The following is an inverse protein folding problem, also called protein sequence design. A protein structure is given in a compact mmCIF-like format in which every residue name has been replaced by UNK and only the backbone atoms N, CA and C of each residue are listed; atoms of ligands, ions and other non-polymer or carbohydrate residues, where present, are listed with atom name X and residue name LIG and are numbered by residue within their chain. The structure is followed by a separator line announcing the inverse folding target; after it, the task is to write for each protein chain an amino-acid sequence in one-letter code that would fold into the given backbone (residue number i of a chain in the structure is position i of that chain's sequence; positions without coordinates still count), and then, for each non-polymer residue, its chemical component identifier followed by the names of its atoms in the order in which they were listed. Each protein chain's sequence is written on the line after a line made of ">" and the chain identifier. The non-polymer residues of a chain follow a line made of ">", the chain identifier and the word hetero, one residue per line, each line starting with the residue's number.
data_IF_746904520538
#
_entry.id   IF_746904520538
#
_cell.length_a   1.000
_cell.length_b   1.000
_cell.length_c   1.000
_cell.angle_alpha   90.00
_cell.angle_beta   90.00
_cell.angle_gamma   90.00
#
_symmetry.space_group_name_H-M   'P 1'
#
loop_
_entity.id
_entity.type
_entity.pdbx_description
1 polymer ?
#
# COMPACT_ATOMS: atom_id res chain seq x y z
N UNK A 1 -82.04 -17.64 -23.53
CA UNK A 1 -81.28 -17.23 -25.11
C UNK A 1 -79.96 -16.84 -24.54
N UNK A 2 -78.82 -17.31 -24.92
CA UNK A 2 -77.51 -16.52 -24.54
C UNK A 2 -77.42 -15.49 -25.20
N UNK A 3 -76.73 -14.58 -24.58
CA UNK A 3 -75.89 -13.29 -24.88
C UNK A 3 -74.45 -13.36 -23.46
N UNK A 4 -73.17 -13.68 -24.26
CA UNK A 4 -71.66 -13.65 -23.65
C UNK A 4 -71.90 -12.31 -23.75
N UNK A 5 -70.73 -12.36 -22.30
CA UNK A 5 -70.51 -11.04 -22.31
C UNK A 5 -68.99 -10.96 -22.22
N UNK A 6 -67.74 -10.38 -22.50
CA UNK A 6 -66.68 -10.67 -22.93
C UNK A 6 -65.96 -10.54 -21.82
N UNK A 7 -65.11 -10.98 -20.89
CA UNK A 7 -64.25 -10.65 -19.64
C UNK A 7 -62.84 -10.17 -20.40
N UNK A 8 -62.40 -8.93 -20.81
CA UNK A 8 -61.23 -8.74 -21.47
C UNK A 8 -60.08 -9.13 -20.39
N UNK A 9 -59.02 -9.26 -21.36
CA UNK A 9 -57.98 -9.83 -20.69
C UNK A 9 -57.03 -8.51 -20.52
N UNK A 10 -56.68 -8.62 -18.98
CA UNK A 10 -55.84 -7.00 -18.42
C UNK A 10 -54.81 -7.99 -18.59
N UNK A 11 -53.39 -7.51 -19.94
CA UNK A 11 -52.23 -8.20 -19.39
C UNK A 11 -51.72 -7.01 -18.06
N UNK A 12 -51.22 -7.56 -17.10
CA UNK A 12 -50.49 -7.01 -15.90
C UNK A 12 -49.17 -7.24 -16.29
N UNK A 13 -48.62 -6.21 -17.05
CA UNK A 13 -46.96 -6.06 -16.76
C UNK A 13 -46.55 -5.56 -15.74
N UNK A 14 -45.70 -6.50 -15.01
CA UNK A 14 -45.09 -6.57 -13.76
C UNK A 14 -43.96 -6.47 -14.50
N UNK A 15 -43.60 -5.03 -14.20
CA UNK A 15 -42.19 -4.52 -14.65
C UNK A 15 -41.23 -5.79 -13.44
N UNK A 16 -39.73 -6.07 -14.27
CA UNK A 16 -38.67 -6.47 -13.65
C UNK A 16 -37.99 -4.90 -13.13
N UNK A 17 -38.55 -4.74 -11.93
CA UNK A 17 -37.24 -4.18 -10.88
C UNK A 17 -36.13 -5.14 -11.17
N UNK A 18 -35.21 -3.99 -11.26
CA UNK A 18 -33.76 -4.63 -11.29
C UNK A 18 -33.07 -4.88 -9.94
N UNK A 19 -33.29 -5.99 -9.53
CA UNK A 19 -32.59 -6.54 -8.39
C UNK A 19 -31.17 -5.96 -8.15
N UNK A 20 -31.71 -4.28 -7.08
CA UNK A 20 -30.36 -3.83 -6.55
C UNK A 20 -30.04 -5.19 -5.55
N UNK A 21 -28.54 -5.85 -6.20
CA UNK A 21 -27.93 -6.68 -5.71
C UNK A 21 -27.35 -5.41 -4.35
N UNK A 22 -27.77 -5.44 -3.46
CA UNK A 22 -26.79 -5.36 -2.16
C UNK A 22 -25.58 -5.87 -2.21
N UNK A 23 -23.97 -5.37 -2.70
CA UNK A 23 -22.89 -5.68 -2.53
C UNK A 23 -22.66 -5.77 -1.31
N UNK A 24 -22.66 -6.49 0.12
CA UNK A 24 -22.28 -7.02 0.82
C UNK A 24 -20.67 -7.16 0.95
N UNK A 25 -20.58 -5.81 1.10
CA UNK A 25 -18.94 -5.34 1.41
C UNK A 25 -18.73 -6.49 2.30
N UNK A 26 -18.25 -7.71 1.93
CA UNK A 26 -17.25 -8.57 2.83
C UNK A 26 -15.74 -6.95 3.82
N UNK A 27 -16.43 -7.08 4.99
CA UNK A 27 -14.95 -6.61 5.80
C UNK A 27 -14.05 -7.46 5.49
N UNK A 28 -12.99 -6.97 4.87
CA UNK A 28 -11.50 -7.46 5.17
C UNK A 28 -11.39 -7.35 6.57
N UNK A 29 -11.34 -8.68 7.44
CA UNK A 29 -10.64 -8.03 8.53
C UNK A 29 -8.89 -8.00 8.15
N UNK A 30 -9.05 -6.75 8.55
CA UNK A 30 -7.22 -5.83 8.28
C UNK A 30 -6.46 -6.49 9.35
N UNK A 31 -5.51 -7.44 9.07
CA UNK A 31 -4.53 -7.91 9.70
C UNK A 31 -3.42 -6.59 10.36
N UNK A 32 -3.62 -6.04 11.51
CA UNK A 32 -3.36 -5.13 12.01
C UNK A 32 -1.51 -5.68 12.27
N UNK A 33 -0.46 -5.69 11.82
CA UNK A 33 0.63 -5.98 12.53
C UNK A 33 1.43 -4.95 12.96
N UNK A 34 1.70 -5.07 14.45
CA UNK A 34 2.34 -3.32 15.37
C UNK A 34 3.93 -4.12 15.06
N UNK A 35 4.87 -2.84 15.01
CA UNK A 35 6.00 -2.58 14.53
C UNK A 35 6.54 -2.11 15.52
N UNK A 36 7.79 -2.48 16.34
CA UNK A 36 7.80 -1.40 17.79
C UNK A 36 9.50 -1.30 17.50
N UNK A 37 10.11 -0.25 18.17
CA UNK A 37 11.23 -0.29 18.04
C UNK A 37 12.02 -1.43 17.74
N UNK A 38 13.32 -1.64 17.40
CA UNK A 38 14.27 -2.57 17.56
C UNK A 38 15.78 -1.83 17.04
N UNK A 39 16.50 -2.59 17.39
CA UNK A 39 17.75 -2.33 16.97
C UNK A 39 18.17 -2.78 15.28
N UNK A 40 18.22 -2.49 14.36
CA UNK A 40 17.79 -2.55 12.78
C UNK A 40 19.24 -2.43 12.36
N UNK A 41 19.75 -3.64 12.30
CA UNK A 41 21.23 -4.19 11.44
C UNK A 41 20.82 -3.71 10.27
N UNK A 42 21.54 -2.40 9.52
CA UNK A 42 21.66 -1.91 8.02
C UNK A 42 22.75 -3.12 6.94
N UNK A 43 22.16 -3.86 6.26
CA UNK A 43 22.85 -4.53 5.40
C UNK A 43 24.71 -3.41 5.05
N UNK A 44 25.57 -4.58 5.21
CA UNK A 44 26.66 -3.98 4.86
C UNK A 44 27.06 -3.71 3.52
N UNK A 45 27.43 -2.72 3.39
CA UNK A 45 27.49 -1.60 2.25
C UNK A 45 25.91 -1.51 1.34
N UNK A 46 24.74 -1.61 1.81
CA UNK A 46 23.94 -0.99 1.54
C UNK A 46 24.35 0.51 0.98
N UNK A 47 23.17 0.79 0.25
CA UNK A 47 22.93 2.25 -0.85
C UNK A 47 21.86 2.91 -0.60
N UNK A 48 22.21 4.27 0.55
CA UNK A 48 21.19 4.86 0.73
C UNK A 48 20.37 5.77 -0.10
N UNK A 49 19.53 5.01 -0.40
CA UNK A 49 18.25 5.46 -1.53
C UNK A 49 17.33 6.94 -1.29
N UNK A 50 17.26 6.94 0.10
CA UNK A 50 16.23 8.00 0.03
C UNK A 50 16.72 8.07 1.72
N UNK A 51 16.55 9.68 1.95
CA UNK A 51 16.80 10.16 3.01
C UNK A 51 16.07 11.46 3.52
N UNK A 52 14.51 11.29 4.12
CA UNK A 52 13.93 12.60 4.18
C UNK A 52 13.39 12.42 5.80
N UNK A 53 13.58 13.90 6.43
CA UNK A 53 12.86 14.48 7.86
C UNK A 53 11.58 14.89 7.52
N UNK A 54 10.78 14.45 8.57
CA UNK A 54 9.01 14.32 8.56
C UNK A 54 8.85 13.60 9.56
N UNK A 55 7.77 15.14 10.91
CA UNK A 55 6.98 14.72 12.37
C UNK A 55 5.87 13.33 11.55
N UNK A 56 6.35 11.75 11.98
CA UNK A 56 5.73 10.73 11.60
C UNK A 56 5.07 10.42 13.18
N UNK A 57 5.89 10.27 14.19
CA UNK A 57 5.51 9.78 15.53
C UNK A 57 4.36 11.11 15.84
N UNK A 58 4.30 12.16 15.72
CA UNK A 58 3.03 13.70 15.92
C UNK A 58 3.53 14.11 17.22
N UNK A 59 4.60 14.10 17.95
CA UNK A 59 5.13 14.66 19.18
C UNK A 59 5.96 16.09 18.46
N UNK A 60 5.98 16.59 17.48
CA UNK A 60 6.48 18.14 16.92
C UNK A 60 8.21 17.98 16.67
N UNK A 61 8.93 16.84 16.42
CA UNK A 61 10.06 16.60 16.40
C UNK A 61 10.11 15.80 14.48
N UNK A 62 10.81 16.18 14.11
CA UNK A 62 11.64 15.60 12.81
C UNK A 62 11.90 14.29 13.18
N UNK A 63 11.76 12.98 12.65
CA UNK A 63 12.08 12.14 11.86
C UNK A 63 12.56 11.47 10.69
N UNK A 64 13.32 10.64 10.85
CA UNK A 64 14.16 10.44 9.65
C UNK A 64 13.38 9.06 9.27
N UNK A 65 13.27 9.20 7.92
CA UNK A 65 12.87 8.24 7.04
C UNK A 65 14.02 7.73 6.21
N UNK A 66 14.37 6.39 6.23
CA UNK A 66 15.48 6.45 5.55
C UNK A 66 15.23 4.40 4.33
N UNK A 67 15.72 4.89 3.33
CA UNK A 67 15.67 4.00 2.12
C UNK A 67 16.81 3.19 1.85
N UNK A 68 17.19 2.67 2.58
CA UNK A 68 18.45 1.06 1.73
C UNK A 68 18.30 0.46 0.79
N UNK A 69 18.78 0.19 -0.01
CA UNK A 69 18.92 -0.98 -0.86
C UNK A 69 20.29 -1.96 -1.35
N UNK A 70 20.45 -2.94 -0.93
CA UNK A 70 21.59 -3.96 -0.94
C UNK A 70 21.47 -5.01 -1.64
N UNK A 71 22.37 -5.13 -2.84
CA UNK A 71 23.35 -4.87 -2.57
C UNK A 71 23.39 -3.52 -3.67
N UNK A 72 24.34 -2.37 -3.41
CA UNK A 72 24.14 -1.09 -4.22
C UNK A 72 23.71 -1.81 -5.62
N UNK A 73 23.00 -0.80 -6.42
CA UNK A 73 22.41 -0.77 -7.73
C UNK A 73 23.56 -0.24 -8.42
N UNK A 74 24.11 -0.68 -10.05
CA UNK A 74 24.75 0.02 -10.92
C UNK A 74 24.25 0.78 -11.45
N UNK A 75 24.90 2.06 -11.27
CA UNK A 75 24.22 3.36 -12.11
C UNK A 75 25.31 3.45 -13.51
N UNK A 76 23.92 3.65 -14.31
CA UNK A 76 24.82 3.57 -15.84
C UNK A 76 25.03 5.40 -16.10
N UNK A 77 26.31 5.76 -17.10
CA UNK A 77 26.59 6.86 -17.48
C UNK A 77 25.41 8.21 -17.20
N UNK A 78 24.41 7.86 -17.22
CA UNK A 78 23.00 9.03 -16.93
C UNK A 78 22.67 8.97 -15.45
N UNK A 79 23.47 8.51 -14.90
CA UNK A 79 23.11 8.25 -12.96
C UNK A 79 21.89 7.45 -12.44
N UNK A 80 21.33 6.41 -13.95
CA UNK A 80 20.21 5.81 -13.72
C UNK A 80 20.71 4.23 -13.20
N UNK A 81 19.97 4.11 -11.66
CA UNK A 81 19.81 2.70 -11.49
C UNK A 81 19.51 1.55 -11.60
N UNK A 82 20.59 0.55 -12.69
CA UNK A 82 20.09 -0.64 -12.96
C UNK A 82 19.59 -0.99 -11.54
N UNK A 83 18.22 -1.80 -11.56
CA UNK A 83 18.20 -2.56 -10.56
C UNK A 83 17.36 -3.76 -11.02
N UNK A 84 17.80 -4.95 -10.18
CA UNK A 84 17.85 -6.29 -10.40
C UNK A 84 16.71 -6.63 -9.37
N UNK A 85 16.44 -8.21 -9.76
CA UNK A 85 15.58 -9.43 -8.34
C UNK A 85 16.34 -9.80 -7.41
N UNK A 86 17.70 -9.18 -6.96
CA UNK A 86 18.34 -9.64 -5.85
C UNK A 86 18.32 -8.47 -4.71
N UNK A 87 17.99 -7.07 -5.31
CA UNK A 87 17.66 -6.09 -3.71
C UNK A 87 17.04 -6.72 -2.67
N UNK A 88 17.68 -6.40 -1.93
CA UNK A 88 16.63 -5.94 -0.20
C UNK A 88 16.77 -4.84 -0.40
N UNK A 89 15.51 -4.41 0.41
CA UNK A 89 15.16 -3.01 0.78
C UNK A 89 15.15 -2.86 1.86
N UNK A 90 15.49 -1.84 2.65
CA UNK A 90 15.16 -1.81 3.97
C UNK A 90 14.32 -0.32 4.25
N UNK A 91 12.81 -0.01 4.24
CA UNK A 91 12.43 1.29 4.74
C UNK A 91 12.64 1.22 6.24
N UNK A 92 13.00 1.97 6.72
CA UNK A 92 13.08 2.75 8.70
C UNK A 92 12.48 3.67 8.47
N UNK A 93 12.60 4.11 9.74
CA UNK A 93 11.82 5.03 10.73
C UNK A 93 13.09 5.27 11.76
N UNK A 94 13.54 6.10 12.14
CA UNK A 94 14.55 6.69 13.39
C UNK A 94 14.12 7.80 13.95
N UNK A 95 13.42 7.64 15.28
CA UNK A 95 12.90 8.69 15.97
C UNK A 95 14.09 8.83 17.28
N UNK A 96 15.12 9.93 17.25
CA UNK A 96 16.22 9.63 18.40
C UNK A 96 16.99 8.60 18.53
N UNK A 97 16.99 8.23 19.46
CA UNK A 97 17.77 6.23 19.36
C UNK A 97 16.48 5.77 19.14
N UNK A 98 15.56 5.50 18.68
CA UNK A 98 14.14 4.37 18.55
C UNK A 98 15.10 4.05 17.06
N UNK A 99 14.11 3.19 16.04
CA UNK A 99 14.49 2.79 15.18
C UNK A 99 13.54 1.80 15.01
N UNK A 100 12.71 1.82 13.67
CA UNK A 100 11.38 0.74 13.39
C UNK A 100 11.93 0.70 11.58
N UNK A 101 11.74 -0.65 11.57
CA UNK A 101 11.86 -1.57 9.98
C UNK A 101 10.61 -1.70 10.09
N UNK A 102 9.76 -0.67 9.11
CA UNK A 102 8.58 -0.48 8.59
C UNK A 102 8.49 -1.83 7.20
N UNK A 103 9.21 -1.78 6.55
CA UNK A 103 9.81 -2.91 5.41
C UNK A 103 11.01 -3.75 5.36
N UNK A 104 11.33 -4.70 5.31
CA UNK A 104 12.81 -5.53 5.19
C UNK A 104 12.42 -6.34 4.07
N UNK A 105 12.51 -6.41 2.58
CA UNK A 105 12.39 -7.82 2.42
C UNK A 105 13.04 -7.35 0.64
N UNK A 106 13.09 -8.94 -0.06
CA UNK A 106 13.26 -8.70 -1.43
C UNK A 106 12.29 -7.83 -2.25
N UNK A 107 12.56 -7.30 -3.50
CA UNK A 107 11.34 -6.92 -4.06
C UNK A 107 11.57 -6.38 -5.59
N UNK A 108 10.85 -7.77 -6.28
CA UNK A 108 11.30 -8.08 -7.71
C UNK A 108 10.26 -7.24 -8.56
N UNK A 109 10.66 -5.72 -8.46
CA UNK A 109 10.05 -4.88 -9.38
C UNK A 109 10.61 -3.72 -8.87
N UNK A 110 9.73 -2.27 -8.33
CA UNK A 110 9.69 -1.65 -7.92
C UNK A 110 8.81 -1.09 -6.42
N UNK A 111 9.86 -0.43 -5.20
CA UNK A 111 9.19 0.03 -4.16
C UNK A 111 9.03 1.34 -4.36
N UNK A 112 7.49 2.05 -4.41
CA UNK A 112 7.30 3.58 -3.66
C UNK A 112 6.75 3.55 -2.61
N UNK A 113 7.45 4.95 -1.85
CA UNK A 113 6.59 5.00 -0.94
C UNK A 113 6.13 6.74 -1.32
N UNK A 114 5.11 6.85 -0.27
CA UNK A 114 4.56 8.53 -0.04
C UNK A 114 4.15 8.58 1.53
N UNK A 115 4.67 10.09 1.76
CA UNK A 115 4.01 10.36 3.14
C UNK A 115 2.68 11.22 2.78
N UNK A 116 1.94 10.76 3.75
CA UNK A 116 0.47 11.40 3.88
C UNK A 116 0.64 12.79 4.67
N UNK A 117 0.56 13.63 4.70
CA UNK A 117 0.53 15.22 5.14
C UNK A 117 -0.90 15.03 6.41
N UNK A 118 -0.67 14.94 7.39
CA UNK A 118 -1.69 14.98 7.87
C UNK A 118 -1.95 16.56 9.16
N UNK A 119 -2.89 16.79 10.08
CA UNK A 119 -2.87 17.61 10.85
C UNK A 119 -1.43 17.39 12.24
N UNK A 120 -2.04 16.23 12.55
CA UNK A 120 -1.33 15.59 14.03
C UNK A 120 -0.04 14.50 13.73
N UNK A 121 -0.03 13.83 13.06
CA UNK A 121 1.09 12.91 12.35
C UNK A 121 1.07 12.04 11.21
N UNK A 122 2.18 12.22 10.38
CA UNK A 122 2.25 12.04 8.65
C UNK A 122 2.14 10.60 9.12
N UNK A 123 1.55 9.89 7.58
CA UNK A 123 1.03 8.18 7.68
C UNK A 123 2.61 8.12 6.22
N UNK A 124 2.72 6.85 6.02
CA UNK A 124 3.31 6.49 4.92
C UNK A 124 2.82 5.40 4.73
N UNK A 125 2.87 5.40 3.18
CA UNK A 125 2.09 4.44 2.43
C UNK A 125 3.17 4.01 1.13
N UNK A 126 3.50 2.57 1.49
CA UNK A 126 4.10 1.74 0.57
C UNK A 126 3.80 1.50 -0.55
N UNK A 127 3.96 1.05 -1.36
CA UNK A 127 3.66 0.15 -2.56
C UNK A 127 4.66 -0.58 -3.13
N UNK A 128 4.72 -1.76 -3.06
CA UNK A 128 5.71 -3.28 -3.87
C UNK A 128 5.11 -3.32 -4.88
N UNK A 129 5.50 -2.98 -6.24
CA UNK A 129 4.63 -3.37 -7.54
C UNK A 129 6.19 -4.76 -8.29
N UNK A 130 5.69 -6.02 -8.10
CA UNK A 130 6.21 -6.50 -8.70
C UNK A 130 5.85 -8.19 -9.20
N UNK A 131 6.57 -9.15 -8.80
CA UNK A 131 5.70 -10.29 -8.80
C UNK A 131 4.40 -10.27 -8.10
N UNK A 132 4.20 -9.70 -6.70
CA UNK A 132 2.84 -9.64 -6.25
C UNK A 132 2.68 -7.84 -6.05
N UNK A 133 1.37 -6.96 -6.03
CA UNK A 133 1.21 -6.17 -5.99
C UNK A 133 1.13 -5.82 -4.35
N UNK A 134 1.41 -4.99 -3.37
CA UNK A 134 1.51 -4.94 -2.01
C UNK A 134 1.42 -3.18 -1.80
N UNK A 135 0.15 -2.93 -0.59
CA UNK A 135 0.19 -1.67 -0.87
C UNK A 135 0.03 -1.44 1.13
N UNK A 136 0.78 -1.19 1.83
CA UNK A 136 0.64 -1.08 2.99
C UNK A 136 0.46 0.19 3.91
N UNK A 137 -0.30 0.83 4.66
CA UNK A 137 0.10 1.97 5.26
C UNK A 137 0.61 1.65 6.70
N UNK A 138 1.88 2.62 7.23
CA UNK A 138 2.18 2.60 8.31
C UNK A 138 1.73 3.69 9.35
N UNK A 139 0.92 3.60 10.40
CA UNK A 139 0.63 4.76 11.10
C UNK A 139 1.06 4.73 12.71
N UNK A 140 2.00 5.93 13.02
CA UNK A 140 2.48 5.88 14.46
C UNK A 140 1.22 5.35 15.36
N UNK A 141 1.37 4.89 16.58
CA UNK A 141 0.20 4.92 17.41
C UNK A 141 1.29 4.76 18.95
N UNK A 142 0.83 4.85 20.27
CA UNK A 142 1.49 4.60 21.45
C UNK A 142 2.98 5.01 20.75
N UNK A 143 3.46 3.28 21.25
CA UNK A 143 4.84 3.19 21.14
C UNK A 143 5.48 2.40 19.65
N UNK A 144 4.96 2.54 18.57
CA UNK A 144 5.44 1.86 17.37
C UNK A 144 3.90 2.02 16.31
N UNK A 145 4.69 1.63 14.83
CA UNK A 145 3.98 1.86 14.13
C UNK A 145 2.48 0.30 13.76
N UNK A 146 1.42 0.73 13.73
CA UNK A 146 0.67 0.18 13.35
C UNK A 146 0.33 -0.01 11.29
N UNK A 147 0.88 -1.24 11.39
CA UNK A 147 0.90 -1.86 9.86
C UNK A 147 -0.32 -2.11 8.73
N UNK A 148 -1.35 -1.56 8.46
CA UNK A 148 -2.69 -1.99 7.73
C UNK A 148 -2.32 -2.39 5.99
N UNK A 149 -2.60 -3.60 6.27
CA UNK A 149 -2.30 -4.07 4.50
C UNK A 149 -3.91 -3.17 3.80
N UNK A 150 -3.72 -2.61 2.96
CA UNK A 150 -4.44 -1.89 2.06
C UNK A 150 -4.84 -2.85 0.47
N UNK A 151 -3.92 -3.52 0.42
CA UNK A 151 -4.04 -4.35 -0.87
C UNK A 151 -2.73 -5.36 -0.94
N UNK A 152 -3.30 -7.09 -1.45
CA UNK A 152 -2.22 -7.85 -1.32
C UNK A 152 -3.01 -8.62 -2.25
N UNK A 153 -2.01 -8.86 -3.37
CA UNK A 153 -2.43 -9.42 -4.90
C UNK A 153 -1.18 -10.43 -5.06
N UNK A 154 -1.50 -11.26 -5.10
CA UNK A 154 -0.28 -12.69 -5.67
C UNK A 154 -0.28 -13.16 -6.81
N UNK A 155 -1.56 -12.73 -7.25
CA UNK A 155 -1.72 -13.29 -8.61
C UNK A 155 -1.42 -12.80 -10.22
N UNK A 156 -1.52 -13.14 -11.48
CA UNK A 156 -0.97 -12.23 -12.42
C UNK A 156 -1.42 -10.90 -12.57
N UNK A 157 -1.12 -9.98 -12.29
CA UNK A 157 -0.99 -8.50 -12.12
C UNK A 157 -0.62 -7.59 -13.61
N UNK A 158 -1.57 -7.46 -14.37
CA UNK A 158 -1.46 -6.65 -15.29
C UNK A 158 -1.49 -5.00 -15.31
N UNK A 159 -0.47 -4.61 -14.93
CA UNK A 159 0.14 -3.34 -15.07
C UNK A 159 -0.26 -2.66 -16.47
N UNK A 160 -1.16 -1.72 -15.80
CA UNK A 160 -1.69 -0.57 -17.40
C UNK A 160 -1.40 0.63 -16.93
N UNK A 161 -0.94 1.67 -17.12
CA UNK A 161 -0.26 2.67 -16.86
C UNK A 161 -0.81 3.92 -18.53
N UNK A 162 -1.50 4.63 -18.42
CA UNK A 162 -1.91 5.80 -19.32
C UNK A 162 -0.49 6.85 -19.28
N UNK A 163 0.16 6.59 -18.24
CA UNK A 163 1.66 8.03 -17.95
C UNK A 163 3.00 7.93 -19.21
N UNK A 164 3.07 8.38 -20.09
CA UNK A 164 4.41 8.64 -20.45
C UNK A 164 4.66 10.59 -20.03
N UNK A 165 5.85 10.43 -19.03
CA UNK A 165 6.14 11.78 -18.79
C UNK A 165 8.13 11.87 -18.64
#
# INVERSE_FOLDING_TARGET
>A
MKKYFLIGLTVFIFGCEPDEQKVESEEIESFETRIVSEEVEILEGAYLAEDIEVDVTGDGEEDKILLYISPPPIFDDNGNAAWDDTHIWQLLVKDEEESYALFNGDVRGTLDFWIIEKENRNEIILLSDGQSLMMYRYKFDKDGFDKEEILLEDSNIVKRSLSEW
#
